data_IF_010938768852
#
_entry.id   IF_010938768852
#
_cell.length_a   1.000
_cell.length_b   1.000
_cell.length_c   1.000
_cell.angle_alpha   90.00
_cell.angle_beta   90.00
_cell.angle_gamma   90.00
#
_symmetry.space_group_name_H-M   'P 1'
#
loop_
_entity.id
_entity.type
_entity.pdbx_description
1 polymer ?
#
# COMPACT_ATOMS: atom_id res chain seq x y z
N UNK A 1 22.04 -1.12 -48.68
CA UNK A 1 23.06 -2.39 -48.55
C UNK A 1 23.68 -1.51 -47.26
N UNK A 2 23.80 -1.41 -45.98
CA UNK A 2 22.60 -1.95 -45.04
C UNK A 2 22.62 -0.52 -43.57
N UNK A 3 21.48 -0.49 -43.21
CA UNK A 3 21.06 0.00 -42.22
C UNK A 3 21.87 -0.50 -40.68
N UNK A 4 22.63 0.19 -39.70
CA UNK A 4 22.68 0.28 -38.88
C UNK A 4 22.15 -0.33 -37.93
N UNK A 5 20.77 -1.21 -37.39
CA UNK A 5 19.92 -1.32 -36.37
C UNK A 5 20.60 -1.20 -35.10
N UNK A 6 20.11 -0.26 -34.17
CA UNK A 6 20.96 -0.18 -32.93
C UNK A 6 19.64 -1.14 -31.95
N UNK A 7 20.18 -2.41 -31.90
CA UNK A 7 19.69 -3.30 -31.08
C UNK A 7 19.27 -2.84 -29.49
N UNK A 8 17.83 -3.12 -29.03
CA UNK A 8 17.52 -2.29 -27.59
C UNK A 8 18.13 -3.08 -26.84
N UNK A 9 18.40 -2.34 -25.68
CA UNK A 9 19.13 -2.88 -24.82
C UNK A 9 18.23 -3.61 -23.89
N UNK A 10 18.86 -4.41 -23.44
CA UNK A 10 18.06 -5.93 -22.65
C UNK A 10 17.39 -5.01 -21.40
N UNK A 11 16.53 -4.72 -21.17
CA UNK A 11 16.38 -4.64 -19.45
C UNK A 11 17.15 -5.86 -18.82
N UNK A 12 17.73 -5.59 -18.23
CA UNK A 12 18.12 -6.48 -16.82
C UNK A 12 17.11 -6.39 -15.75
N UNK A 13 16.09 -7.45 -15.36
CA UNK A 13 15.52 -7.93 -14.74
C UNK A 13 16.52 -7.73 -13.31
N UNK A 14 15.98 -7.01 -12.60
CA UNK A 14 17.08 -7.17 -11.25
C UNK A 14 16.17 -8.65 -10.68
N UNK A 15 17.00 -9.39 -10.36
CA UNK A 15 16.63 -10.45 -9.43
C UNK A 15 16.22 -10.26 -8.25
N UNK A 16 14.90 -10.40 -8.02
CA UNK A 16 14.80 -9.89 -6.00
C UNK A 16 16.37 -10.56 -5.01
N UNK A 17 16.68 -9.57 -4.59
CA UNK A 17 17.86 -10.18 -3.57
C UNK A 17 17.26 -11.55 -2.83
N UNK A 18 17.89 -12.56 -3.04
CA UNK A 18 17.84 -13.99 -2.94
C UNK A 18 17.39 -14.42 -0.97
N UNK A 19 17.27 -13.26 -0.32
CA UNK A 19 17.54 -13.14 0.95
C UNK A 19 16.88 -12.15 1.57
N UNK A 20 15.53 -12.64 1.39
CA UNK A 20 14.82 -11.23 2.45
C UNK A 20 14.66 -12.21 3.71
N UNK A 21 14.84 -11.72 4.86
CA UNK A 21 14.62 -12.50 6.01
C UNK A 21 13.15 -13.08 6.19
N UNK A 22 13.17 -14.44 6.12
CA UNK A 22 11.64 -15.19 6.46
C UNK A 22 11.04 -14.86 8.07
N UNK A 23 12.11 -13.86 8.56
CA UNK A 23 10.75 -13.19 10.15
C UNK A 23 9.65 -12.58 9.86
N UNK A 24 8.71 -13.19 10.14
CA UNK A 24 7.24 -12.26 10.05
C UNK A 24 7.27 -11.05 10.85
N UNK A 25 7.40 -10.07 9.97
CA UNK A 25 7.50 -8.71 10.02
C UNK A 25 6.46 -8.49 10.95
N UNK A 26 5.61 -8.72 11.11
CA UNK A 26 4.72 -8.49 12.22
C UNK A 26 3.67 -9.97 12.43
N UNK A 27 3.65 -10.65 13.82
CA UNK A 27 3.25 -12.01 13.80
C UNK A 27 1.49 -11.82 12.60
N UNK A 28 1.20 -13.34 12.05
CA UNK A 28 0.26 -13.55 11.22
C UNK A 28 -1.05 -12.62 11.79
N UNK A 29 -1.98 -11.83 11.29
CA UNK A 29 -3.09 -11.64 12.05
C UNK A 29 -4.24 -12.49 12.08
N UNK A 30 -5.03 -13.19 13.55
CA UNK A 30 -6.12 -13.88 13.51
C UNK A 30 -7.77 -13.23 13.62
N UNK A 31 -8.21 -14.08 13.62
CA UNK A 31 -9.58 -13.29 12.92
C UNK A 31 -10.11 -12.48 13.91
N UNK A 32 -9.68 -12.92 15.42
CA UNK A 32 -9.79 -11.95 16.05
C UNK A 32 -9.49 -10.94 16.01
N UNK A 33 -8.48 -10.56 15.84
CA UNK A 33 -7.61 -8.80 15.58
C UNK A 33 -8.37 -8.83 14.16
N UNK A 34 -8.65 -9.43 13.16
CA UNK A 34 -9.11 -8.82 12.16
C UNK A 34 -10.34 -7.97 12.44
N UNK A 35 -11.25 -8.97 13.05
CA UNK A 35 -12.70 -8.33 13.19
C UNK A 35 -12.74 -6.99 14.01
N UNK A 36 -11.56 -6.87 15.35
CA UNK A 36 -11.06 -5.80 16.07
C UNK A 36 -10.97 -4.68 15.28
N UNK A 37 -10.13 -4.88 13.87
CA UNK A 37 -10.06 -3.64 13.19
C UNK A 37 -10.91 -3.18 12.35
N UNK A 38 -11.95 -3.94 11.97
CA UNK A 38 -12.81 -3.60 11.47
C UNK A 38 -14.28 -3.02 11.95
N UNK A 39 -14.39 -3.79 13.48
CA UNK A 39 -14.92 -3.02 14.29
C UNK A 39 -14.60 -1.20 14.29
N UNK A 40 -12.96 -1.05 14.79
CA UNK A 40 -12.55 0.18 14.77
C UNK A 40 -13.07 1.17 13.53
N UNK A 41 -12.78 0.62 12.30
CA UNK A 41 -12.92 1.18 11.08
C UNK A 41 -14.49 1.76 11.01
N UNK A 42 -15.18 0.67 11.06
CA UNK A 42 -17.15 1.45 10.95
C UNK A 42 -17.99 2.12 12.00
N UNK A 43 -17.27 2.42 13.41
CA UNK A 43 -16.87 3.14 14.54
C UNK A 43 -17.07 4.58 13.56
N UNK A 44 -15.93 5.06 12.87
CA UNK A 44 -16.16 6.25 11.96
C UNK A 44 -16.33 6.85 11.14
N UNK A 45 -17.22 5.76 10.72
CA UNK A 45 -18.32 5.72 8.99
C UNK A 45 -19.97 5.23 9.77
N UNK A 46 -20.67 6.16 9.39
CA UNK A 46 -22.60 6.53 10.33
C UNK A 46 -22.77 5.41 9.58
N UNK A 47 -22.39 5.08 8.01
CA UNK A 47 -23.15 4.44 7.26
C UNK A 47 -23.14 3.00 7.56
N UNK A 48 -22.24 2.75 8.08
CA UNK A 48 -21.49 0.91 7.81
C UNK A 48 -22.58 0.41 8.98
N UNK A 49 -22.92 -0.81 8.58
CA UNK A 49 -23.99 -1.68 9.43
C UNK A 49 -22.92 -2.82 9.79
N UNK A 50 -23.06 -2.94 11.14
CA UNK A 50 -21.57 -3.63 12.24
C UNK A 50 -21.96 -5.53 11.92
N UNK A 51 -23.50 -5.23 11.72
CA UNK A 51 -24.25 -7.11 11.83
C UNK A 51 -22.72 -7.85 10.94
N UNK A 52 -22.87 -7.41 9.61
CA UNK A 52 -21.98 -7.87 8.83
C UNK A 52 -20.78 -8.17 9.50
N UNK A 53 -19.65 -7.53 10.73
CA UNK A 53 -18.84 -8.01 11.16
C UNK A 53 -18.88 -8.96 12.25
N UNK A 54 -20.41 -8.98 13.12
CA UNK A 54 -20.70 -10.44 13.66
C UNK A 54 -20.83 -11.43 13.00
N UNK A 55 -21.08 -11.29 11.92
CA UNK A 55 -21.93 -12.59 11.39
C UNK A 55 -20.89 -13.22 10.07
N UNK A 56 -20.32 -12.37 9.51
CA UNK A 56 -19.56 -12.69 8.49
C UNK A 56 -18.23 -13.69 8.79
N UNK A 57 -18.25 -14.88 7.78
CA UNK A 57 -17.86 -15.87 7.74
C UNK A 57 -16.39 -16.28 7.11
N UNK A 58 -15.27 -15.88 7.68
CA UNK A 58 -13.86 -15.59 7.15
C UNK A 58 -13.36 -17.24 6.56
N UNK A 59 -13.20 -17.29 5.11
CA UNK A 59 -12.71 -18.61 4.18
C UNK A 59 -11.38 -19.02 3.87
N UNK A 60 -10.35 -17.87 4.43
CA UNK A 60 -9.22 -17.79 3.77
C UNK A 60 -9.02 -16.38 4.63
N UNK A 61 -7.22 -16.54 4.82
CA UNK A 61 -6.59 -15.63 5.11
C UNK A 61 -4.96 -15.39 5.44
N UNK A 62 -4.63 -14.43 4.19
CA UNK A 62 -3.47 -14.06 3.51
C UNK A 62 -2.59 -13.27 4.30
N UNK A 63 -1.99 -13.70 4.94
CA UNK A 63 -0.94 -12.57 5.39
C UNK A 63 0.41 -12.12 4.63
N UNK A 64 0.41 -11.13 4.23
CA UNK A 64 1.74 -10.61 3.09
C UNK A 64 2.14 -9.26 3.49
N UNK A 65 3.15 -9.25 2.56
CA UNK A 65 3.95 -7.83 2.73
C UNK A 65 3.68 -7.36 1.79
N UNK A 66 3.78 -6.03 0.91
CA UNK A 66 3.75 -4.63 -0.33
C UNK A 66 5.02 -4.43 0.31
N UNK A 67 6.03 -4.65 -0.40
CA UNK A 67 7.63 -3.74 -0.86
C UNK A 67 7.67 -2.67 -1.72
N UNK A 68 8.14 -1.26 -1.18
CA UNK A 68 8.05 0.07 -1.54
C UNK A 68 9.47 0.87 -1.70
N UNK A 69 9.98 1.11 -2.21
CA UNK A 69 10.93 2.19 -2.25
C UNK A 69 10.48 3.37 -1.67
N UNK A 70 10.72 3.61 -0.42
CA UNK A 70 10.30 4.92 0.22
C UNK A 70 11.74 6.17 -0.06
N UNK A 71 11.39 7.12 -0.41
CA UNK A 71 12.28 8.12 -0.25
C UNK A 71 12.59 8.91 0.91
N UNK A 72 13.88 9.17 1.52
CA UNK A 72 13.90 10.10 2.92
C UNK A 72 13.31 11.45 2.77
N UNK A 73 13.22 11.98 1.79
CA UNK A 73 12.60 13.65 1.76
C UNK A 73 10.89 13.81 1.59
N UNK A 74 10.44 12.58 0.71
CA UNK A 74 9.47 12.78 0.15
C UNK A 74 8.40 11.34 0.88
N UNK A 75 8.92 10.40 1.22
CA UNK A 75 8.01 9.28 1.85
C UNK A 75 7.71 8.69 0.26
N UNK A 76 8.37 8.89 -0.37
CA UNK A 76 8.02 7.81 -1.72
C UNK A 76 6.63 8.51 -3.30
N UNK A 77 6.70 9.62 -2.32
CA UNK A 77 5.25 10.73 -2.71
C UNK A 77 6.02 11.07 -4.34
N UNK A 78 6.73 11.25 -4.22
CA UNK A 78 7.83 12.03 -5.47
C UNK A 78 7.35 13.42 -5.24
N UNK A 79 6.70 14.10 -4.65
CA UNK A 79 6.56 15.14 -4.49
C UNK A 79 6.72 15.86 -2.65
N UNK A 80 6.86 17.25 -2.25
CA UNK A 80 7.20 17.68 -0.96
C UNK A 80 6.57 18.77 -1.37
N UNK A 81 5.21 19.23 0.04
CA UNK A 81 5.03 20.74 0.23
C UNK A 81 6.13 21.79 -0.59
N UNK A 82 5.63 22.64 -1.29
CA UNK A 82 6.29 24.11 -1.01
C UNK A 82 6.66 24.87 0.13
N UNK A 83 8.09 25.18 0.64
CA UNK A 83 8.47 25.86 1.91
C UNK A 83 7.58 27.10 2.10
N UNK A 84 7.72 27.29 3.66
CA UNK A 84 6.72 27.56 4.22
C UNK A 84 6.13 29.42 3.76
N UNK A 85 6.45 30.06 2.36
CA UNK A 85 6.35 30.96 2.42
C UNK A 85 5.19 31.20 0.92
N UNK A 86 4.40 31.90 1.09
CA UNK A 86 3.18 31.69 0.03
C UNK A 86 2.61 31.05 -0.44
N UNK A 87 0.78 31.48 -0.21
CA UNK A 87 -0.06 31.23 -0.55
C UNK A 87 -0.44 30.52 -1.81
N UNK A 88 -0.03 29.60 -1.96
CA UNK A 88 0.15 28.70 -3.33
C UNK A 88 0.12 27.14 -3.24
N UNK A 89 -1.08 26.54 -3.41
CA UNK A 89 -1.30 25.25 -2.54
C UNK A 89 -0.29 24.19 -4.15
N UNK A 90 0.73 24.23 -4.42
CA UNK A 90 1.41 24.11 -5.62
C UNK A 90 2.71 22.95 -4.57
N UNK A 91 2.05 22.16 -4.83
CA UNK A 91 3.45 21.06 -4.47
C UNK A 91 4.21 20.71 -5.48
N UNK A 92 5.42 20.52 -4.99
CA UNK A 92 6.46 20.31 -5.90
C UNK A 92 7.28 19.01 -5.86
N UNK A 93 7.97 18.93 -6.67
CA UNK A 93 8.91 17.79 -7.07
C UNK A 93 9.62 17.26 -6.58
N UNK A 94 9.80 16.27 -5.50
CA UNK A 94 10.95 15.97 -4.68
C UNK A 94 12.21 15.59 -5.69
N UNK A 95 13.23 16.55 -5.35
CA UNK A 95 14.67 16.70 -5.94
C UNK A 95 15.38 15.64 -5.73
N UNK A 96 15.41 14.90 -4.02
CA UNK A 96 15.81 13.59 -4.23
C UNK A 96 15.65 12.24 -4.68
N UNK A 97 14.33 12.06 -5.12
CA UNK A 97 14.08 11.38 -5.70
C UNK A 97 14.90 11.41 -7.38
N UNK A 98 15.23 12.77 -7.94
CA UNK A 98 15.65 13.18 -9.10
C UNK A 98 17.24 12.88 -8.98
N UNK A 99 17.60 11.31 -9.18
CA UNK A 99 19.53 10.59 -9.35
C UNK A 99 19.38 9.96 -11.04
N UNK A 100 18.74 10.28 -11.51
CA UNK A 100 19.47 9.96 -12.96
C UNK A 100 18.17 10.18 -14.04
N UNK A 101 18.07 11.74 -14.63
CA UNK A 101 17.94 11.65 -15.93
C UNK A 101 16.50 12.50 -15.78
N UNK A 102 15.91 13.01 -16.88
CA UNK A 102 14.99 14.20 -17.25
C UNK A 102 13.37 12.80 -17.49
N UNK A 103 12.76 12.86 -16.14
CA UNK A 103 11.50 12.58 -16.42
C UNK A 103 10.43 12.73 -15.44
N UNK A 104 9.90 13.75 -16.29
CA UNK A 104 8.38 14.53 -15.77
C UNK A 104 7.22 13.85 -15.16
N UNK A 105 7.60 13.01 -15.02
CA UNK A 105 6.96 12.15 -14.04
C UNK A 105 7.56 11.28 -12.37
N UNK A 106 6.34 11.82 -11.00
CA UNK A 106 7.27 11.66 -10.32
C UNK A 106 7.50 9.97 -9.95
N UNK A 107 8.26 9.22 -9.34
CA UNK A 107 8.35 7.84 -9.40
C UNK A 107 7.27 6.94 -8.68
N UNK A 108 5.96 7.12 -9.34
CA UNK A 108 4.89 6.48 -8.56
C UNK A 108 4.34 4.95 -8.94
N UNK A 109 5.59 5.04 -10.84
CA UNK A 109 5.21 3.41 -10.76
C UNK A 109 6.55 2.49 -10.55
N UNK A 110 7.46 2.95 -9.82
CA UNK A 110 8.58 2.31 -9.75
C UNK A 110 8.58 1.37 -8.28
N UNK A 111 7.96 -0.02 -8.83
CA UNK A 111 7.98 -0.87 -7.52
C UNK A 111 7.54 -1.18 -6.52
N UNK A 112 6.27 -1.41 -6.62
CA UNK A 112 5.52 -1.67 -5.25
C UNK A 112 5.27 -3.04 -5.94
N UNK A 113 5.92 -4.52 -4.99
CA UNK A 113 5.74 -5.57 -5.23
C UNK A 113 3.94 -5.98 -5.29
N UNK A 114 3.51 -6.71 -6.32
CA UNK A 114 1.62 -7.27 -6.33
C UNK A 114 1.21 -7.13 -5.03
N UNK A 115 0.45 -5.90 -4.97
CA UNK A 115 -0.77 -5.33 -4.20
C UNK A 115 -1.90 -6.10 -4.06
N UNK A 116 -2.21 -7.36 -5.47
CA UNK A 116 -3.41 -7.83 -5.09
C UNK A 116 -4.66 -6.69 -6.03
N UNK A 117 -5.74 -6.83 -5.35
CA UNK A 117 -6.62 -5.40 -5.04
C UNK A 117 -6.52 -4.41 -3.97
N UNK A 118 -5.73 -4.44 -3.11
CA UNK A 118 -5.22 -3.75 -2.40
C UNK A 118 -4.54 -2.17 -2.86
N UNK A 119 -5.18 -0.67 -2.97
CA UNK A 119 -4.75 0.52 -4.02
C UNK A 119 -3.62 0.82 -3.64
N UNK A 120 -2.82 0.97 -4.85
CA UNK A 120 -1.07 1.14 -4.02
C UNK A 120 -0.90 2.56 -3.04
N UNK A 121 -1.93 3.60 -3.43
CA UNK A 121 -2.04 4.67 -2.87
C UNK A 121 -2.33 4.46 -1.55
N UNK A 122 -2.79 3.75 -0.98
CA UNK A 122 -3.10 3.29 0.46
C UNK A 122 -1.55 3.11 1.12
N UNK A 123 -1.25 1.93 0.20
CA UNK A 123 1.01 1.62 0.69
C UNK A 123 1.54 2.92 0.71
N UNK A 124 1.37 3.51 -0.11
CA UNK A 124 1.98 4.72 -0.01
C UNK A 124 2.27 5.44 1.22
N UNK A 125 1.12 5.86 1.76
CA UNK A 125 0.79 6.85 3.02
C UNK A 125 0.62 5.98 4.65
N UNK A 126 1.24 4.90 4.74
CA UNK A 126 0.99 4.35 5.48
C UNK A 126 2.65 4.13 6.27
N UNK A 127 2.72 3.37 7.63
CA UNK A 127 3.76 2.84 8.18
C UNK A 127 3.86 2.10 7.81
N UNK A 128 5.12 1.48 7.77
CA UNK A 128 5.85 0.21 7.44
C UNK A 128 7.28 0.11 7.94
N UNK A 129 7.87 -1.29 8.07
CA UNK A 129 8.99 -1.76 8.27
C UNK A 129 9.90 -1.71 7.41
N UNK A 130 11.36 -0.90 7.92
CA UNK A 130 12.42 -0.55 6.89
C UNK A 130 13.50 -1.71 6.66
N UNK A 131 13.51 -2.55 5.57
CA UNK A 131 13.78 -3.73 5.60
C UNK A 131 15.62 -3.38 5.10
N UNK A 132 16.00 -3.02 4.60
CA UNK A 132 17.50 -2.15 3.59
C UNK A 132 17.18 -1.09 3.15
N UNK A 133 18.16 -0.10 3.88
CA UNK A 133 19.33 1.02 3.83
C UNK A 133 19.98 0.65 2.57
N UNK A 134 20.15 0.53 1.12
CA UNK A 134 21.27 0.06 0.34
C UNK A 134 22.23 1.29 0.24
N UNK A 135 23.24 0.91 1.17
CA UNK A 135 24.84 1.95 0.76
C UNK A 135 24.61 2.51 -0.72
N UNK A 136 24.26 2.40 -1.73
CA UNK A 136 24.69 2.42 -3.45
C UNK A 136 23.25 3.64 -3.92
N UNK A 137 22.19 4.17 -2.79
CA UNK A 137 21.36 4.99 -3.09
C UNK A 137 20.50 5.07 -1.41
N UNK A 138 21.42 6.05 -0.62
CA UNK A 138 21.13 6.65 0.44
C UNK A 138 19.79 7.16 0.44
N UNK A 139 19.40 7.83 -0.39
CA UNK A 139 18.04 8.42 -0.59
C UNK A 139 17.08 7.97 0.21
N UNK A 140 16.96 6.55 -0.90
CA UNK A 140 15.91 5.41 -0.60
C UNK A 140 15.89 3.91 -0.05
N UNK A 141 15.31 4.00 0.77
CA UNK A 141 15.08 2.52 1.79
C UNK A 141 13.93 1.60 1.03
N UNK A 142 14.13 0.31 1.30
CA UNK A 142 13.26 -0.33 0.74
C UNK A 142 12.31 -0.86 2.01
N UNK A 143 11.07 -0.25 1.85
CA UNK A 143 10.19 -0.37 3.11
C UNK A 143 9.06 -1.28 2.84
N UNK A 144 9.06 -3.04 3.77
CA UNK A 144 7.93 -3.27 3.75
C UNK A 144 6.62 -2.85 4.75
N UNK A 145 5.25 -2.97 4.09
CA UNK A 145 4.00 -2.61 4.62
C UNK A 145 3.32 -3.91 4.95
N UNK A 146 3.10 -4.56 6.01
CA UNK A 146 2.29 -5.67 5.89
C UNK A 146 1.16 -5.14 5.62
N UNK A 147 -0.28 -6.66 5.30
CA UNK A 147 -1.15 -6.09 4.78
C UNK A 147 -1.80 -7.58 4.82
N UNK A 148 -2.81 -7.96 5.40
CA UNK A 148 -3.21 -9.38 5.28
C UNK A 148 -4.82 -9.64 4.45
N UNK A 149 -5.15 -10.43 3.51
CA UNK A 149 -6.15 -10.02 2.60
C UNK A 149 -7.50 -11.42 3.49
N UNK A 150 -8.12 -10.86 3.82
CA UNK A 150 -9.39 -11.92 4.21
C UNK A 150 -10.35 -12.13 3.23
N UNK A 151 -10.49 -13.09 2.56
CA UNK A 151 -11.82 -13.61 2.06
C UNK A 151 -13.04 -13.68 3.23
N UNK A 152 -14.19 -13.57 2.62
CA UNK A 152 -15.44 -13.65 3.47
C UNK A 152 -16.49 -14.29 2.61
N UNK A 153 -17.85 -15.12 3.56
CA UNK A 153 -18.85 -15.28 3.31
C UNK A 153 -19.49 -14.23 3.98
N UNK A 154 -20.70 -13.51 3.75
CA UNK A 154 -21.92 -13.23 4.61
C UNK A 154 -23.21 -13.24 3.62
N UNK A 155 -24.51 -13.78 4.01
CA UNK A 155 -25.53 -13.62 3.53
C UNK A 155 -25.38 -14.30 1.88
N UNK A 156 -24.74 -15.36 1.56
CA UNK A 156 -24.27 -15.89 0.50
C UNK A 156 -23.48 -15.20 -0.86
N UNK A 157 -22.76 -14.33 -0.44
CA UNK A 157 -22.45 -13.48 -1.09
C UNK A 157 -20.55 -13.44 -0.39
N UNK A 158 -20.04 -13.25 -1.72
CA UNK A 158 -18.50 -13.83 -1.23
C UNK A 158 -17.84 -12.10 -1.32
N UNK A 159 -16.96 -11.47 -0.72
CA UNK A 159 -15.57 -10.82 -0.99
C UNK A 159 -14.67 -10.88 -0.01
N UNK A 160 -14.07 -9.91 -0.10
CA UNK A 160 -12.70 -9.73 0.39
C UNK A 160 -12.17 -8.17 1.01
N UNK A 161 -11.61 -7.94 1.82
CA UNK A 161 -10.91 -6.83 2.38
C UNK A 161 -9.75 -7.07 3.39
N UNK A 162 -9.05 -5.80 3.33
CA UNK A 162 -7.56 -6.07 3.22
C UNK A 162 -7.03 -4.94 4.57
N UNK A 163 -6.47 -5.38 5.77
CA UNK A 163 -5.92 -4.97 7.03
C UNK A 163 -4.12 -4.62 6.45
N UNK A 164 -4.50 -3.42 6.78
CA UNK A 164 -2.54 -2.94 5.87
C UNK A 164 -1.99 -1.72 7.24
N UNK A 165 -1.05 -1.90 6.70
CA UNK A 165 0.21 -0.82 7.65
C UNK A 165 -0.06 -1.94 9.04
N UNK A 166 0.88 -0.91 9.53
CA UNK A 166 1.46 -1.42 11.24
C UNK A 166 0.39 -1.11 12.19
N UNK A 167 -0.98 0.01 11.53
CA UNK A 167 -1.88 0.73 12.54
C UNK A 167 -2.94 0.33 12.35
N UNK A 168 -2.81 -0.89 11.39
CA UNK A 168 -4.14 -1.84 10.76
C UNK A 168 -5.14 -1.28 10.43
N UNK A 169 -4.80 -0.15 9.79
CA UNK A 169 -5.99 0.48 8.83
C UNK A 169 -6.99 -0.44 8.17
N UNK A 170 -7.99 -0.45 7.74
CA UNK A 170 -8.80 -1.12 6.97
C UNK A 170 -8.79 -0.90 5.90
N UNK A 171 -9.26 -1.32 4.66
CA UNK A 171 -10.00 -1.01 3.63
C UNK A 171 -11.04 -2.32 2.92
N UNK A 172 -12.02 -1.78 2.29
CA UNK A 172 -13.34 -2.23 1.45
C UNK A 172 -13.52 -2.15 -0.05
N UNK A 173 -13.17 -2.56 -1.09
CA UNK A 173 -13.77 -2.02 -2.18
C UNK A 173 -14.98 -2.07 -2.08
N UNK A 174 -16.08 -2.25 -1.67
CA UNK A 174 -17.81 -2.32 -1.62
C UNK A 174 -17.65 -2.99 0.37
N UNK A 175 -18.50 -2.21 1.04
CA UNK A 175 -18.49 -2.76 2.30
C UNK A 175 -20.02 -3.20 2.15
N UNK A 176 -20.36 -4.48 2.20
CA UNK A 176 -21.18 -5.28 2.18
C UNK A 176 -22.75 -4.66 2.91
N UNK A 177 -22.59 -3.96 4.15
CA UNK A 177 -23.85 -3.34 4.54
C UNK A 177 -23.91 -2.01 4.70
N UNK A 178 -25.23 -1.61 4.44
CA UNK A 178 -25.38 -0.27 5.13
C UNK A 178 -26.03 0.05 6.13
N UNK A 179 -25.94 1.21 6.92
CA UNK A 179 -26.55 1.62 7.79
C UNK A 179 -28.23 1.52 7.94
N UNK A 180 -28.98 0.56 8.62
CA UNK A 180 -30.77 1.29 8.17
C UNK A 180 -31.06 2.56 8.57
N UNK A 181 -30.83 3.01 9.71
CA UNK A 181 -31.13 3.97 9.98
C UNK A 181 -30.21 5.52 9.98
N UNK A 182 -29.85 5.41 8.84
CA UNK A 182 -28.91 6.83 8.66
C UNK A 182 -29.60 7.36 7.32
N UNK A 183 -30.25 8.87 7.48
CA UNK A 183 -31.01 9.94 6.84
C UNK A 183 -29.73 10.61 6.52
N UNK A 184 -28.52 10.28 6.12
CA UNK A 184 -27.19 11.08 5.57
C UNK A 184 -27.69 11.39 4.55
N UNK A 185 -28.34 11.90 3.80
CA UNK A 185 -28.34 13.21 3.05
C UNK A 185 -27.13 14.66 3.36
#
# INVERSE_FOLDING_TARGET
MQGTEKQPATLTTLEQPSSVPTSPLTAPLTDGELREACQTYVKDFCCYGSKFLREMNLIEIQNVCAFHNNCCNCNGTGRVAADDDCFSTRTTICIWCIGTGTKTKPHVDDFISNTQNLPKELILGVEGRELFSERANPRHNLRAVPYTKATYTWKNKKGEFYVYGLEKKVYFEDYPQTCCLCTCC
#
